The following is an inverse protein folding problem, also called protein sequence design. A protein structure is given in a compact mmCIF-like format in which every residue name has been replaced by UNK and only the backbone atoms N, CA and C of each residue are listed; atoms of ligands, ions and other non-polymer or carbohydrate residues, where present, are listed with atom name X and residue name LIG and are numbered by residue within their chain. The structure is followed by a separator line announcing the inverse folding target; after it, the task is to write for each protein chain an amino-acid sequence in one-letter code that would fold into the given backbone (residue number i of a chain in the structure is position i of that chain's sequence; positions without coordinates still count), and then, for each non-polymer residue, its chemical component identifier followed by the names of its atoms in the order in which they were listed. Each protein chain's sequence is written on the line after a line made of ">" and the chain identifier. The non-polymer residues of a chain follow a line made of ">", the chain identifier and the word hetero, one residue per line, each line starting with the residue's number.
data_IF_005775281646
#
_entry.id   IF_005775281646
#
_cell.length_a   1.000
_cell.length_b   1.000
_cell.length_c   1.000
_cell.angle_alpha   90.00
_cell.angle_beta   90.00
_cell.angle_gamma   90.00
#
_symmetry.space_group_name_H-M   'P 1'
#
loop_
_entity.id
_entity.type
_entity.pdbx_description
1 polymer ?
2 polymer ?
3 non-polymer ?
4 water ?
#
# COMPACT_ATOMS: atom_id res chain seq x y z
N UNK A 1 0.60 -18.10 -10.81
CA UNK A 1 1.32 -16.85 -11.21
C UNK A 1 1.71 -16.03 -9.98
N UNK A 2 0.99 -14.93 -9.75
CA UNK A 2 1.27 -14.06 -8.61
C UNK A 2 0.29 -14.22 -7.46
N UNK A 3 0.84 -14.40 -6.26
CA UNK A 3 0.03 -14.55 -5.05
C UNK A 3 -0.43 -13.17 -4.56
N UNK A 4 -1.44 -13.16 -3.69
CA UNK A 4 -1.98 -11.92 -3.14
C UNK A 4 -0.96 -11.25 -2.23
N UNK A 5 -0.13 -12.06 -1.59
CA UNK A 5 0.91 -11.54 -0.71
C UNK A 5 2.00 -10.89 -1.57
N UNK A 6 2.32 -11.51 -2.71
CA UNK A 6 3.33 -10.98 -3.62
C UNK A 6 2.82 -9.71 -4.29
N UNK A 7 1.55 -9.71 -4.67
CA UNK A 7 0.94 -8.55 -5.32
C UNK A 7 0.89 -7.36 -4.39
N UNK A 8 0.58 -7.61 -3.13
CA UNK A 8 0.53 -6.54 -2.15
C UNK A 8 1.93 -5.92 -2.03
N UNK A 9 2.94 -6.79 -2.01
CA UNK A 9 4.33 -6.36 -1.89
C UNK A 9 4.81 -5.47 -3.03
N UNK A 10 4.58 -5.90 -4.26
CA UNK A 10 5.02 -5.15 -5.43
C UNK A 10 4.27 -3.82 -5.58
N UNK A 11 3.05 -3.76 -5.06
CA UNK A 11 2.22 -2.56 -5.16
C UNK A 11 2.36 -1.54 -4.04
N UNK A 12 2.79 -1.97 -2.86
CA UNK A 12 2.88 -1.07 -1.72
C UNK A 12 4.19 -1.04 -0.95
N UNK A 13 5.14 -1.88 -1.32
CA UNK A 13 6.40 -1.93 -0.59
C UNK A 13 7.56 -1.26 -1.31
N UNK A 14 8.19 -0.31 -0.64
CA UNK A 14 9.35 0.36 -1.19
C UNK A 14 10.34 0.49 -0.04
N UNK A 15 10.86 -0.65 0.39
CA UNK A 15 11.82 -0.69 1.48
C UNK A 15 13.19 -0.24 1.00
N UNK B 1 8.91 12.93 -10.91
CA UNK B 1 7.92 12.64 -9.84
C UNK B 1 8.06 11.17 -9.39
N UNK B 2 8.36 10.97 -8.11
CA UNK B 2 8.53 9.63 -7.55
C UNK B 2 7.31 8.74 -7.83
N UNK B 3 6.12 9.30 -7.64
CA UNK B 3 4.89 8.55 -7.84
C UNK B 3 4.70 8.12 -9.27
N UNK B 4 5.04 8.99 -10.21
CA UNK B 4 4.89 8.65 -11.60
C UNK B 4 5.86 7.55 -11.99
N UNK B 5 7.06 7.63 -11.44
CA UNK B 5 8.09 6.65 -11.72
C UNK B 5 7.76 5.28 -11.13
N UNK B 6 7.45 5.24 -9.83
CA UNK B 6 7.15 3.99 -9.14
C UNK B 6 5.86 3.30 -9.59
N UNK B 7 4.87 4.08 -10.00
CA UNK B 7 3.62 3.50 -10.45
C UNK B 7 3.79 2.77 -11.79
N UNK B 8 4.56 3.33 -12.72
CA UNK B 8 4.74 2.64 -13.99
C UNK B 8 5.82 1.58 -13.81
N UNK B 9 6.83 1.91 -13.02
CA UNK B 9 7.93 0.98 -12.75
C UNK B 9 7.44 -0.28 -12.04
N UNK B 10 6.42 -0.14 -11.20
CA UNK B 10 5.87 -1.28 -10.47
C UNK B 10 4.71 -1.96 -11.20
N UNK B 11 4.53 -1.63 -12.48
CA UNK B 11 3.46 -2.21 -13.29
C UNK B 11 2.06 -1.88 -12.79
N UNK B 12 1.88 -0.67 -12.29
CA UNK B 12 0.58 -0.25 -11.78
C UNK B 12 -0.10 0.65 -12.81
N UNK B 13 0.69 1.45 -13.50
CA UNK B 13 0.13 2.36 -14.48
C UNK B 13 0.73 2.15 -15.85
N UNK B 14 1.13 0.91 -16.13
CA UNK B 14 1.71 0.61 -17.42
C UNK B 14 0.60 0.39 -18.44
N UNK B 15 -0.57 -0.04 -17.97
CA UNK B 15 -1.69 -0.30 -18.86
C UNK B 15 -2.96 0.49 -18.54
N UNK B 16 -2.82 1.50 -17.68
CA UNK B 16 -3.93 2.36 -17.29
C UNK B 16 -3.54 3.23 -16.11
N UNK B 17 -4.40 4.16 -15.73
CA UNK B 17 -4.12 5.04 -14.61
C UNK B 17 -4.91 4.64 -13.38
N UNK B 18 -4.22 4.44 -12.26
CA UNK B 18 -4.86 4.07 -11.01
C UNK B 18 -5.05 5.38 -10.24
N UNK B 19 -6.26 5.61 -9.70
CA UNK B 19 -6.56 6.84 -8.96
C UNK B 19 -5.64 7.16 -7.79
N UNK B 20 -5.35 6.16 -6.97
CA UNK B 20 -4.51 6.37 -5.81
C UNK B 20 -3.72 5.12 -5.43
N UNK B 21 -2.62 5.32 -4.71
CA UNK B 21 -1.78 4.22 -4.25
C UNK B 21 -0.83 4.69 -3.16
N UNK B 22 -0.57 3.82 -2.18
CA UNK B 22 0.32 4.14 -1.07
C UNK B 22 1.53 3.24 -1.00
N UNK B 23 2.71 3.86 -0.84
CA UNK B 23 3.96 3.12 -0.73
C UNK B 23 4.50 3.25 0.70
N UNK B 24 4.91 2.13 1.29
CA UNK B 24 5.47 2.12 2.64
C UNK B 24 6.98 1.95 2.54
N UNK B 25 7.71 2.88 3.15
CA UNK B 25 9.17 2.84 3.12
C UNK B 25 9.74 2.21 4.38
N UNK B 26 9.42 0.94 4.58
CA UNK B 26 9.91 0.21 5.74
C UNK B 26 10.36 -1.15 5.23
N UNK B 27 11.12 -1.87 6.04
CA UNK B 27 11.59 -3.18 5.62
C UNK B 27 10.39 -4.11 5.49
N UNK B 28 10.53 -5.16 4.68
CA UNK B 28 9.44 -6.12 4.49
C UNK B 28 9.04 -6.83 5.78
N UNK B 29 10.02 -7.27 6.55
CA UNK B 29 9.74 -7.97 7.80
C UNK B 29 9.01 -7.07 8.79
N UNK B 30 9.38 -5.80 8.82
CA UNK B 30 8.76 -4.84 9.73
C UNK B 30 7.30 -4.61 9.39
N UNK B 31 6.96 -4.74 8.12
CA UNK B 31 5.58 -4.55 7.69
C UNK B 31 4.80 -5.84 7.93
N UNK B 32 5.45 -6.98 7.69
CA UNK B 32 4.81 -8.27 7.92
C UNK B 32 4.50 -8.44 9.42
N UNK B 33 5.35 -7.85 10.26
CA UNK B 33 5.18 -7.92 11.70
C UNK B 33 3.92 -7.24 12.22
N UNK B 34 3.26 -6.44 11.38
CA UNK B 34 2.04 -5.76 11.81
C UNK B 34 0.87 -6.73 11.95
N UNK B 35 0.99 -7.90 11.34
CA UNK B 35 -0.07 -8.90 11.39
C UNK B 35 -0.30 -9.52 12.77
N UNK B 36 0.52 -9.14 13.74
CA UNK B 36 0.37 -9.66 15.10
C UNK B 36 0.34 -8.51 16.10
N UNK B 37 -0.02 -7.32 15.62
CA UNK B 37 -0.09 -6.15 16.48
C UNK B 37 -1.53 -5.78 16.85
N UNK B 38 -1.93 -4.52 16.66
CA UNK B 38 -3.29 -4.11 17.03
C UNK B 38 -4.40 -4.59 16.10
N UNK B 39 -5.21 -5.52 16.57
CA UNK B 39 -6.31 -6.02 15.77
C UNK B 39 -7.48 -5.04 15.79
N UNK B 40 -8.00 -4.75 14.61
CA UNK B 40 -9.11 -3.83 14.48
C UNK B 40 -9.93 -4.32 13.31
N UNK B 41 -11.13 -3.77 13.14
CA UNK B 41 -11.99 -4.16 12.03
C UNK B 41 -11.57 -3.46 10.74
N UNK B 42 -11.83 -4.09 9.61
CA UNK B 42 -11.50 -3.50 8.31
C UNK B 42 -12.70 -2.64 7.93
N UNK B 43 -12.56 -1.86 6.87
CA UNK B 43 -13.63 -0.99 6.40
C UNK B 43 -14.90 -1.78 6.04
N UNK B 44 -14.71 -3.02 5.61
CA UNK B 44 -15.82 -3.87 5.22
C UNK B 44 -16.36 -4.70 6.38
N UNK B 45 -16.01 -4.31 7.60
CA UNK B 45 -16.48 -5.02 8.77
C UNK B 45 -15.65 -6.23 9.14
N UNK B 46 -14.90 -6.77 8.17
CA UNK B 46 -14.06 -7.94 8.39
C UNK B 46 -13.14 -7.69 9.59
N UNK B 47 -12.79 -8.74 10.32
CA UNK B 47 -11.96 -8.56 11.49
C UNK B 47 -10.51 -9.03 11.38
N UNK B 48 -10.04 -9.25 10.16
CA UNK B 48 -8.67 -9.69 9.98
C UNK B 48 -7.73 -8.54 9.66
N UNK B 49 -7.97 -7.37 10.24
CA UNK B 49 -7.11 -6.22 10.01
C UNK B 49 -6.32 -5.87 11.26
N UNK B 50 -5.15 -5.27 11.07
CA UNK B 50 -4.27 -4.88 12.17
C UNK B 50 -3.63 -3.53 11.93
N UNK B 51 -3.58 -2.74 12.99
CA UNK B 51 -3.02 -1.41 12.95
C UNK B 51 -1.63 -1.43 13.58
N UNK B 52 -0.68 -0.75 12.95
CA UNK B 52 0.67 -0.71 13.48
C UNK B 52 0.72 0.12 14.77
N UNK B 53 1.52 -0.34 15.72
CA UNK B 53 1.66 0.37 16.99
C UNK B 53 2.24 1.75 16.75
N UNK B 54 3.22 1.81 15.85
CA UNK B 54 3.88 3.07 15.52
C UNK B 54 3.59 3.56 14.10
N UNK B 55 3.89 4.84 13.86
CA UNK B 55 3.69 5.45 12.56
C UNK B 55 4.80 4.93 11.66
N UNK B 56 4.58 4.97 10.35
CA UNK B 56 5.57 4.50 9.38
C UNK B 56 5.75 5.54 8.28
N UNK B 57 6.88 5.49 7.60
CA UNK B 57 7.17 6.42 6.52
C UNK B 57 6.42 6.00 5.26
N UNK B 58 5.54 6.85 4.76
CA UNK B 58 4.79 6.50 3.57
C UNK B 58 4.68 7.65 2.59
N UNK B 59 4.38 7.31 1.34
CA UNK B 59 4.21 8.30 0.29
C UNK B 59 2.86 8.02 -0.37
N UNK B 60 1.95 8.99 -0.30
CA UNK B 60 0.64 8.86 -0.91
C UNK B 60 0.67 9.39 -2.33
N UNK B 61 0.19 8.59 -3.27
CA UNK B 61 0.15 8.96 -4.68
C UNK B 61 -1.29 9.16 -5.06
N UNK B 62 -1.63 10.39 -5.46
CA UNK B 62 -2.99 10.74 -5.85
C UNK B 62 -2.99 11.33 -7.25
N UNK B 63 -3.91 10.87 -8.09
CA UNK B 63 -4.00 11.35 -9.47
C UNK B 63 -4.57 12.76 -9.54
N UNK B 64 -3.86 13.66 -10.20
CA UNK B 64 -4.35 15.02 -10.30
C UNK B 64 -5.64 15.03 -11.13
N UNK B 65 -6.18 16.21 -11.38
CA UNK B 65 -7.40 16.30 -12.16
C UNK B 65 -7.11 16.26 -13.64
N UNK B 66 -5.88 16.63 -14.00
CA UNK B 66 -5.45 16.66 -15.39
C UNK B 66 -4.75 15.37 -15.79
N UNK B 67 -5.18 14.25 -15.23
CA UNK B 67 -4.57 12.97 -15.55
C UNK B 67 -5.50 12.11 -16.39
N UNK B 68 -4.98 11.65 -17.52
CA UNK B 68 -5.72 10.79 -18.42
C UNK B 68 -4.77 9.83 -19.13
N UNK B 69 -5.16 8.57 -19.22
CA UNK B 69 -4.34 7.58 -19.89
C UNK B 69 -4.15 8.03 -21.34
N UNK B 70 -2.96 7.79 -21.91
CA UNK B 70 -1.80 7.13 -21.31
C UNK B 70 -0.84 8.02 -20.52
N UNK B 71 -1.21 9.27 -20.28
CA UNK B 71 -0.35 10.18 -19.53
C UNK B 71 -0.83 10.44 -18.12
N UNK B 72 -0.70 9.44 -17.24
CA UNK B 72 -1.14 9.61 -15.87
C UNK B 72 -0.32 10.70 -15.16
N UNK B 73 -0.93 11.35 -14.18
CA UNK B 73 -0.28 12.41 -13.43
C UNK B 73 -0.66 12.28 -11.96
N UNK B 74 0.36 12.15 -11.10
CA UNK B 74 0.17 11.99 -9.66
C UNK B 74 0.78 13.11 -8.85
N UNK B 75 0.14 13.39 -7.72
CA UNK B 75 0.62 14.39 -6.79
C UNK B 75 1.26 13.57 -5.67
N UNK B 76 2.48 13.92 -5.26
CA UNK B 76 3.18 13.17 -4.23
C UNK B 76 3.13 13.79 -2.83
N UNK B 77 2.69 13.01 -1.84
CA UNK B 77 2.60 13.47 -0.46
C UNK B 77 3.29 12.50 0.49
N UNK B 78 4.33 12.97 1.17
CA UNK B 78 5.08 12.14 2.12
C UNK B 78 4.60 12.42 3.54
N UNK B 79 4.50 11.37 4.34
CA UNK B 79 4.04 11.49 5.71
C UNK B 79 4.39 10.26 6.54
N UNK B 80 4.00 10.30 7.81
CA UNK B 80 4.22 9.19 8.73
C UNK B 80 2.88 8.88 9.36
N UNK B 81 2.39 7.67 9.13
CA UNK B 81 1.10 7.28 9.65
C UNK B 81 1.10 5.82 10.06
N UNK B 82 0.06 5.42 10.78
CA UNK B 82 -0.07 4.04 11.19
C UNK B 82 -0.70 3.35 9.99
N UNK B 83 -0.23 2.15 9.66
CA UNK B 83 -0.80 1.44 8.53
C UNK B 83 -1.76 0.37 9.04
N UNK B 84 -2.73 0.03 8.20
CA UNK B 84 -3.71 -0.98 8.55
C UNK B 84 -3.71 -1.96 7.39
N UNK B 85 -3.41 -3.22 7.68
CA UNK B 85 -3.36 -4.23 6.64
C UNK B 85 -4.20 -5.44 7.00
N UNK B 86 -4.72 -6.11 5.99
CA UNK B 86 -5.52 -7.31 6.20
C UNK B 86 -4.53 -8.46 6.06
N UNK B 87 -4.61 -9.43 6.96
CA UNK B 87 -3.71 -10.56 6.91
C UNK B 87 -4.45 -11.87 6.71
N UNK B 88 -3.75 -12.85 6.14
CA UNK B 88 -4.36 -14.14 5.91
C UNK B 88 -3.35 -15.14 5.39
N UNK B 89 -3.54 -16.39 5.77
CA UNK B 89 -2.66 -17.46 5.33
C UNK B 89 -1.66 -17.89 6.38
N UNK B 90 -0.75 -18.77 5.98
CA UNK B 90 0.30 -19.26 6.85
C UNK B 90 1.55 -19.38 5.99
N UNK B 91 2.55 -18.53 6.25
CA UNK B 91 2.49 -17.52 7.32
C UNK B 91 1.38 -16.48 7.17
N UNK B 92 0.94 -15.95 8.30
CA UNK B 92 -0.09 -14.91 8.34
C UNK B 92 0.58 -13.64 7.84
N UNK B 93 0.53 -13.41 6.54
CA UNK B 93 1.17 -12.23 5.96
C UNK B 93 0.15 -11.23 5.46
N UNK B 94 0.58 -9.99 5.20
CA UNK B 94 -0.37 -8.99 4.71
C UNK B 94 -0.72 -9.29 3.26
N UNK B 95 -2.01 -9.20 2.93
CA UNK B 95 -2.47 -9.46 1.57
C UNK B 95 -3.19 -8.24 0.99
N UNK B 96 -3.60 -7.33 1.87
CA UNK B 96 -4.31 -6.12 1.45
C UNK B 96 -3.91 -4.89 2.25
N UNK B 97 -3.90 -3.73 1.60
CA UNK B 97 -3.60 -2.48 2.27
C UNK B 97 -4.95 -1.85 2.56
N UNK B 98 -5.28 -1.68 3.84
CA UNK B 98 -6.57 -1.10 4.18
C UNK B 98 -6.61 0.41 4.42
N UNK B 99 -5.61 0.95 5.10
CA UNK B 99 -5.59 2.39 5.35
C UNK B 99 -4.40 2.88 6.16
N UNK B 100 -4.26 4.20 6.22
CA UNK B 100 -3.21 4.88 6.97
C UNK B 100 -3.90 5.86 7.91
N UNK B 101 -3.41 5.99 9.13
CA UNK B 101 -4.00 6.90 10.10
C UNK B 101 -2.94 7.75 10.82
X LIG C 1 -4.36 -4.18 -2.08
X LIG C 1 -4.26 -3.12 -3.03
X LIG C 1 -4.35 -5.46 -2.74
X LIG C 1 -5.58 -3.99 -1.36
X LIG C 1 -3.24 -4.13 -1.18
#
# INVERSE_FOLDING_TARGET
>A
KETAAAKLERQHLDX
>B
NYCNQMMKSRNLTKDRCKPVNTFVHESLADVQAVCSQKNVACKNGQTNCYQSYSTMSITDCRETGSSKYPNCAYKTTQANKHIIVACEGNPYVPVHFDASV
>C hetero
1 SO4 S O1 O2 O3 O4
#
